data_IF_397518752193
#
_entry.id   IF_397518752193
#
_cell.length_a   1.000
_cell.length_b   1.000
_cell.length_c   1.000
_cell.angle_alpha   90.00
_cell.angle_beta   90.00
_cell.angle_gamma   90.00
#
_symmetry.space_group_name_H-M   'P 1'
#
loop_
_entity.id
_entity.type
_entity.pdbx_description
1 polymer ?
#
# COMPACT_ATOMS: atom_id res chain seq x y z
N UNK A 1 16.38 1.80 16.64
CA UNK A 1 14.44 1.52 16.41
C UNK A 1 14.06 -0.06 16.04
N UNK A 2 14.39 -0.84 17.29
CA UNK A 2 14.80 -2.30 16.41
C UNK A 2 13.63 -3.33 16.88
N UNK A 3 12.49 -2.91 17.43
CA UNK A 3 11.70 -3.49 17.61
C UNK A 3 9.86 -2.47 17.57
N UNK A 4 9.43 -2.40 16.47
CA UNK A 4 8.02 -2.42 15.66
C UNK A 4 6.96 -3.35 15.25
N UNK A 5 5.79 -2.83 14.89
CA UNK A 5 5.13 -4.00 14.73
C UNK A 5 4.69 -3.28 12.78
N UNK A 6 5.11 -2.71 11.91
CA UNK A 6 4.90 -2.11 10.48
C UNK A 6 4.86 -3.46 10.09
N UNK A 7 6.04 -4.35 9.76
CA UNK A 7 5.40 -5.42 8.79
C UNK A 7 4.50 -6.57 9.16
N UNK A 8 4.07 -6.60 10.31
CA UNK A 8 2.54 -7.77 10.57
C UNK A 8 1.84 -6.73 10.58
N UNK A 9 1.49 -5.77 11.30
CA UNK A 9 0.72 -4.59 10.73
C UNK A 9 0.24 -4.50 9.30
N UNK A 10 1.29 -4.27 8.81
CA UNK A 10 0.74 -4.28 6.96
C UNK A 10 0.65 -5.64 6.17
N UNK A 11 0.90 -6.74 6.63
CA UNK A 11 0.30 -7.98 6.53
C UNK A 11 -1.00 -8.61 6.99
N UNK A 12 -1.39 -8.02 8.05
CA UNK A 12 -3.05 -7.61 8.50
C UNK A 12 -3.87 -7.13 7.53
N UNK A 13 -3.72 -6.03 7.79
CA UNK A 13 -3.76 -5.10 7.01
C UNK A 13 -3.94 -5.49 5.14
N UNK A 14 -3.05 -6.10 4.62
CA UNK A 14 -3.24 -6.70 3.40
C UNK A 14 -4.10 -8.03 3.59
N UNK A 15 -3.80 -8.85 4.63
CA UNK A 15 -5.03 -10.43 4.88
C UNK A 15 -6.83 -9.50 4.61
N UNK A 16 -7.14 -8.62 5.63
CA UNK A 16 -8.42 -7.81 5.43
C UNK A 16 -8.63 -7.65 4.12
N UNK A 17 -7.88 -7.64 3.25
CA UNK A 17 -7.95 -6.89 1.79
C UNK A 17 -8.27 -7.70 1.02
N UNK A 18 -7.83 -9.12 1.17
CA UNK A 18 -8.08 -10.35 0.64
C UNK A 18 -9.06 -10.98 1.53
N UNK A 19 -9.69 -10.79 2.45
CA UNK A 19 -10.88 -11.47 2.43
C UNK A 19 -12.01 -10.53 2.43
N UNK A 20 -11.58 -9.15 2.61
CA UNK A 20 -12.95 -8.61 1.64
C UNK A 20 -13.64 -8.58 0.74
N UNK A 21 -11.93 -8.63 -0.67
CA UNK A 21 -11.92 -8.57 -2.13
C UNK A 21 -12.61 -10.11 -1.92
N UNK A 22 -12.37 -11.32 -1.44
CA UNK A 22 -12.60 -12.41 -1.54
C UNK A 22 -14.38 -12.93 -1.39
N UNK A 23 -14.87 -12.08 -0.06
CA UNK A 23 -16.41 -11.82 -0.47
C UNK A 23 -17.06 -11.55 -1.18
N UNK A 24 -16.62 -10.02 -1.46
CA UNK A 24 -17.38 -8.96 -2.68
C UNK A 24 -16.83 -9.42 -3.72
N UNK A 25 -16.34 -10.37 -4.97
CA UNK A 25 -15.63 -10.59 -5.53
C UNK A 25 -16.87 -11.78 -6.15
N UNK A 26 -16.89 -12.68 -5.35
CA UNK A 26 -17.25 -13.56 -5.26
C UNK A 26 -18.81 -13.57 -5.18
N UNK A 27 -19.85 -12.39 -4.60
CA UNK A 27 -21.01 -12.76 -4.53
C UNK A 27 -21.70 -13.43 -3.18
N UNK A 28 -20.60 -13.96 -2.28
CA UNK A 28 -21.12 -15.23 -1.86
C UNK A 28 -22.26 -15.05 -0.84
N UNK A 29 -23.25 -15.31 -0.67
CA UNK A 29 -24.17 -15.31 0.49
C UNK A 29 -23.37 -15.44 1.91
N UNK A 30 -22.76 -16.83 2.12
CA UNK A 30 -21.87 -17.37 3.06
C UNK A 30 -21.00 -16.52 3.39
N UNK A 31 -20.40 -15.35 3.10
CA UNK A 31 -19.05 -14.51 3.30
C UNK A 31 -19.81 -13.41 3.67
N UNK A 32 -21.04 -12.74 3.58
CA UNK A 32 -21.42 -11.47 3.56
C UNK A 32 -21.31 -10.74 5.15
N UNK A 33 -20.64 -11.50 5.91
CA UNK A 33 -20.26 -10.90 7.42
C UNK A 33 -19.17 -10.36 7.34
N UNK A 34 -18.49 -10.92 6.14
CA UNK A 34 -17.03 -10.17 6.45
C UNK A 34 -16.78 -8.83 5.85
N UNK A 35 -17.52 -8.10 4.81
CA UNK A 35 -17.39 -6.53 4.48
C UNK A 35 -18.40 -6.05 5.57
N UNK A 36 -18.73 -6.43 6.27
CA UNK A 36 -20.00 -5.55 7.00
C UNK A 36 -19.00 -5.90 8.23
N UNK A 37 -18.16 -6.88 9.17
CA UNK A 37 -17.16 -6.44 10.17
C UNK A 37 -16.16 -6.08 9.65
N UNK A 38 -15.34 -5.88 8.24
CA UNK A 38 -14.11 -5.93 8.10
C UNK A 38 -14.41 -4.66 6.56
N UNK A 39 -13.36 -3.81 6.76
CA UNK A 39 -13.28 -2.83 5.51
C UNK A 39 -12.30 -2.73 4.39
N UNK A 40 -12.08 -2.77 3.77
CA UNK A 40 -10.68 -3.23 3.16
C UNK A 40 -10.39 -0.91 2.77
N UNK A 41 -11.35 -0.32 2.81
CA UNK A 41 -11.61 0.87 2.91
C UNK A 41 -10.44 1.20 3.83
N UNK A 42 -10.72 0.80 4.95
CA UNK A 42 -10.03 1.71 6.49
C UNK A 42 -8.46 0.52 5.91
N UNK A 43 -8.28 -0.51 5.68
CA UNK A 43 -7.22 -1.21 5.56
C UNK A 43 -6.43 -0.48 4.92
N UNK A 44 -6.75 -0.24 3.32
CA UNK A 44 -6.04 1.05 3.27
C UNK A 44 -5.52 2.22 2.94
N UNK A 45 -6.51 2.67 4.02
CA UNK A 45 -6.34 4.03 4.60
C UNK A 45 -5.07 4.02 5.75
N UNK A 46 -5.19 2.49 6.57
CA UNK A 46 -3.95 2.38 7.24
C UNK A 46 -2.60 2.35 6.75
N UNK A 47 -2.76 1.04 5.18
CA UNK A 47 -1.15 1.24 4.19
C UNK A 47 -0.90 3.07 4.03
N UNK A 48 -1.57 3.48 3.80
CA UNK A 48 -1.23 5.02 3.18
C UNK A 48 -0.76 5.76 4.95
N UNK A 49 -1.16 5.83 5.95
CA UNK A 49 -0.97 6.13 6.90
C UNK A 49 0.66 5.63 7.40
N UNK A 50 0.84 4.59 7.32
CA UNK A 50 2.01 3.94 7.35
C UNK A 50 3.36 4.36 6.59
N UNK A 51 2.70 4.74 5.07
CA UNK A 51 3.18 4.74 3.94
C UNK A 51 4.33 6.55 4.04
N UNK A 52 2.90 7.22 5.03
CA UNK A 52 3.67 8.89 5.28
C UNK A 52 4.12 8.66 6.01
N UNK A 53 4.33 7.85 7.27
CA UNK A 53 5.46 7.96 8.28
C UNK A 53 6.70 7.50 7.56
N UNK A 54 6.89 6.20 7.00
CA UNK A 54 7.93 5.48 6.43
C UNK A 54 8.89 6.05 5.08
N UNK A 55 7.62 7.10 4.56
CA UNK A 55 8.59 7.35 3.26
C UNK A 55 8.84 8.69 3.47
N UNK A 56 8.72 9.71 4.14
CA UNK A 56 9.65 10.89 4.52
C UNK A 56 10.03 10.46 5.46
N UNK A 57 10.37 9.73 6.41
CA UNK A 57 11.65 9.39 6.95
C UNK A 57 12.86 8.30 5.76
N UNK A 58 12.24 8.22 4.79
CA UNK A 58 12.96 7.74 3.97
C UNK A 58 13.99 8.69 2.91
N UNK A 59 13.24 9.50 2.67
CA UNK A 59 13.53 10.65 2.08
C UNK A 59 14.23 11.45 2.12
N UNK A 60 14.12 12.05 3.86
CA UNK A 60 15.64 12.07 4.28
C UNK A 60 16.71 11.86 5.08
N UNK A 61 16.46 10.68 4.63
CA UNK A 61 18.06 9.71 4.77
C UNK A 61 18.20 9.80 3.76
N UNK A 62 17.68 9.91 2.29
CA UNK A 62 18.46 9.71 1.32
C UNK A 62 19.20 11.25 0.74
N UNK A 63 20.68 10.94 0.36
CA UNK A 63 21.57 11.89 0.09
C UNK A 63 20.52 13.01 -1.69
N UNK A 64 20.11 12.12 -2.50
CA UNK A 64 19.95 12.57 -3.71
C UNK A 64 18.53 11.99 -4.03
N UNK A 65 17.67 12.85 -4.79
CA UNK A 65 16.28 12.35 -5.25
C UNK A 65 16.78 10.92 -6.32
N UNK A 66 17.49 11.56 -7.01
CA UNK A 66 17.59 10.09 -7.75
C UNK A 66 18.06 8.81 -6.86
N UNK A 67 18.65 9.11 -5.77
CA UNK A 67 18.75 7.88 -5.03
C UNK A 67 17.67 7.19 -3.85
N UNK A 68 16.98 8.53 -3.74
CA UNK A 68 15.34 7.97 -3.62
C UNK A 68 14.66 7.20 -4.21
N UNK A 69 14.29 8.14 -5.70
CA UNK A 69 13.93 7.64 -6.89
C UNK A 69 14.36 6.06 -6.86
N UNK A 70 15.10 5.74 -7.00
CA UNK A 70 15.68 4.24 -7.15
C UNK A 70 15.53 3.50 -6.11
N UNK A 71 15.45 4.01 -4.72
CA UNK A 71 15.13 2.66 -3.36
C UNK A 71 13.63 2.54 -3.54
N UNK A 72 12.73 3.27 -4.19
CA UNK A 72 11.04 3.23 -4.22
C UNK A 72 10.94 2.44 -5.57
N UNK A 73 11.60 2.63 -6.76
CA UNK A 73 11.36 1.90 -7.71
C UNK A 73 11.63 0.06 -7.32
N UNK A 74 12.77 0.20 -6.93
CA UNK A 74 13.28 -1.22 -6.74
C UNK A 74 12.08 -1.34 -5.49
N UNK A 75 11.60 -1.12 -4.38
CA UNK A 75 10.75 -1.75 -3.54
C UNK A 75 9.31 -2.23 -4.37
N UNK A 76 8.82 -1.39 -5.47
CA UNK A 76 7.35 -1.72 -5.88
C UNK A 76 7.60 -2.58 -7.22
N UNK A 77 8.28 -2.31 -8.04
CA UNK A 77 8.63 -2.87 -9.51
C UNK A 77 8.57 -4.12 -9.73
N UNK A 78 9.18 -5.01 -9.23
CA UNK A 78 9.68 -6.37 -9.36
C UNK A 78 8.31 -6.93 -8.96
N UNK A 79 7.29 -6.71 -7.86
CA UNK A 79 6.18 -7.26 -7.66
C UNK A 79 5.34 -6.67 -8.36
N UNK A 80 5.25 -5.55 -8.90
CA UNK A 80 4.24 -4.93 -10.01
C UNK A 80 4.35 -5.50 -11.23
N UNK A 81 5.70 -6.04 -11.56
CA UNK A 81 5.74 -6.88 -12.83
C UNK A 81 5.30 -8.36 -12.89
N UNK A 82 5.74 -8.69 -11.25
CA UNK A 82 4.99 -10.11 -11.32
C UNK A 82 3.60 -10.24 -11.52
N UNK A 83 3.26 -9.27 -10.98
CA UNK A 83 1.61 -9.06 -11.08
C UNK A 83 0.85 -9.82 -12.64
N UNK A 84 1.76 -8.12 -13.31
CA UNK A 84 1.06 -7.90 -14.68
C UNK A 84 1.50 -9.17 -15.41
N UNK A 85 2.65 -9.93 -15.45
CA UNK A 85 2.63 -11.14 -15.62
C UNK A 85 1.59 -12.45 -15.61
N UNK A 86 1.82 -12.29 -13.94
CA UNK A 86 0.15 -13.27 -13.54
C UNK A 86 -0.70 -12.82 -14.88
N UNK A 87 -0.95 -11.66 -14.59
CA UNK A 87 -2.13 -11.03 -15.52
C UNK A 87 -2.15 -11.85 -16.84
N UNK A 88 -1.32 -11.48 -17.79
CA UNK A 88 -1.14 -11.67 -19.02
C UNK A 88 -1.30 -13.70 -19.10
N UNK A 89 -0.38 -14.33 -18.16
CA UNK A 89 -0.67 -15.78 -17.96
C UNK A 89 -1.59 -16.23 -18.13
N UNK A 90 -2.74 -15.48 -17.06
CA UNK A 90 -4.22 -15.44 -16.88
C UNK A 90 -4.44 -15.54 -18.52
N UNK A 91 -4.70 -14.18 -19.37
CA UNK A 91 -5.23 -14.11 -20.84
C UNK A 91 -4.80 -14.87 -21.60
N UNK A 92 -3.66 -15.50 -21.66
CA UNK A 92 -2.70 -16.36 -22.22
C UNK A 92 -3.75 -17.41 -22.21
N UNK A 93 -3.89 -18.01 -20.91
CA UNK A 93 -4.70 -19.32 -20.70
C UNK A 93 -6.48 -18.95 -20.78
N UNK A 94 -6.82 -18.10 -21.47
CA UNK A 94 -8.18 -17.94 -21.87
C UNK A 94 -8.17 -18.06 -23.08
N UNK A 95 -7.08 -18.02 -23.99
CA UNK A 95 -7.01 -17.30 -25.19
C UNK A 95 -6.81 -16.29 -25.58
N UNK A 96 -6.67 -15.12 -24.88
CA UNK A 96 -6.96 -13.97 -25.51
C UNK A 96 -5.16 -13.09 -25.81
N UNK A 97 -5.02 -12.89 -27.18
CA UNK A 97 -3.90 -12.09 -27.27
C UNK A 97 -3.40 -10.79 -27.19
N UNK A 98 -5.21 -10.10 -27.45
CA UNK A 98 -5.04 -8.47 -27.39
C UNK A 98 -4.92 -8.06 -26.17
N UNK A 99 -3.57 -8.01 -25.66
CA UNK A 99 -2.89 -7.18 -24.47
C UNK A 99 -2.16 -6.07 -24.45
N UNK A 100 -1.70 -5.89 -25.82
CA UNK A 100 -0.80 -4.92 -26.25
C UNK A 100 -1.44 -3.69 -25.23
N UNK A 101 -2.79 -3.40 -25.09
CA UNK A 101 -3.13 -1.66 -24.53
C UNK A 101 -3.08 -2.09 -22.98
N UNK A 102 -3.35 -3.35 -22.66
CA UNK A 102 -3.16 -3.68 -20.75
C UNK A 102 -1.99 -3.61 -20.64
N UNK A 103 -1.16 -3.98 -21.60
CA UNK A 103 0.52 -4.15 -20.97
C UNK A 103 1.20 -2.56 -21.01
N UNK A 104 0.30 -1.51 -22.43
CA UNK A 104 0.88 -0.46 -22.03
C UNK A 104 0.29 0.61 -20.87
N UNK A 105 -1.23 -0.17 -20.72
CA UNK A 105 -1.31 1.15 -19.46
C UNK A 105 -0.73 0.46 -18.22
N UNK A 106 -0.02 -0.99 -17.93
CA UNK A 106 0.07 -1.07 -16.73
C UNK A 106 1.77 -0.69 -16.58
N UNK A 107 2.62 -0.39 -17.48
CA UNK A 107 3.72 -0.10 -17.56
C UNK A 107 3.68 1.55 -17.42
N UNK A 108 2.63 2.25 -17.90
CA UNK A 108 2.80 3.57 -17.09
C UNK A 108 1.36 3.69 -15.64
N UNK A 109 1.48 3.04 -15.05
CA UNK A 109 1.21 2.73 -13.93
C UNK A 109 -0.42 3.36 -13.68
N UNK A 110 -1.11 3.27 -15.15
CA UNK A 110 -2.13 3.68 -15.44
C UNK A 110 -3.41 2.56 -16.24
N UNK A 111 -3.36 1.89 -15.33
CA UNK A 111 -4.08 0.45 -15.16
C UNK A 111 -5.66 0.88 -15.39
N UNK A 112 -6.23 1.94 -14.80
CA UNK A 112 -7.36 2.63 -15.28
C UNK A 112 -8.36 2.56 -16.49
N UNK A 113 -7.09 2.92 -17.35
CA UNK A 113 -7.33 3.44 -18.74
C UNK A 113 -7.57 1.90 -19.03
N UNK A 114 -6.99 0.85 -19.07
CA UNK A 114 -7.57 -0.92 -19.48
C UNK A 114 -7.03 -1.76 -18.41
N UNK A 115 -8.15 -1.84 -17.63
CA UNK A 115 -8.47 -2.76 -16.14
C UNK A 115 -8.61 -3.86 -16.59
N UNK A 116 -9.10 -4.55 -17.86
CA UNK A 116 -9.25 -5.49 -17.97
C UNK A 116 -9.24 -6.11 -19.68
N UNK A 117 -8.96 -7.83 -19.91
CA UNK A 117 -8.38 -8.18 -20.82
C UNK A 117 -9.68 -8.22 -21.19
N UNK A 118 -10.31 -8.23 -22.80
CA UNK A 118 -11.68 -9.10 -23.52
C UNK A 118 -10.92 -10.36 -23.32
N UNK A 119 -12.21 -11.02 -23.10
CA UNK A 119 -12.60 -12.46 -23.42
C UNK A 119 -12.13 -13.04 -21.79
N UNK A 120 -11.29 -12.69 -20.63
CA UNK A 120 -10.55 -12.89 -19.17
C UNK A 120 -12.03 -13.06 -18.85
N UNK A 121 -12.34 -14.11 -18.11
CA UNK A 121 -13.30 -14.53 -16.50
C UNK A 121 -15.06 -13.47 -17.17
N UNK A 122 -15.06 -14.45 -18.51
CA UNK A 122 -16.96 -13.03 -18.91
C UNK A 122 -17.63 -14.02 -18.22
N UNK A 123 -17.87 -15.18 -16.68
CA UNK A 123 -19.13 -15.54 -15.83
C UNK A 123 -18.44 -15.18 -15.09
N UNK A 124 -17.16 -14.17 -14.18
CA UNK A 124 -17.29 -13.82 -12.75
C UNK A 124 -18.27 -12.64 -12.51
N UNK A 125 -19.32 -12.64 -11.77
CA UNK A 125 -20.06 -12.00 -11.08
C UNK A 125 -19.28 -10.27 -11.30
N UNK A 126 -18.01 -9.99 -11.14
CA UNK A 126 -17.55 -8.76 -10.85
C UNK A 126 -16.15 -8.69 -11.93
N UNK A 127 -16.27 -8.66 -13.38
CA UNK A 127 -15.46 -8.89 -14.50
C UNK A 127 -14.68 -7.40 -14.41
N UNK A 128 -14.94 -6.57 -14.33
CA UNK A 128 -14.71 -5.33 -14.48
C UNK A 128 -13.01 -5.17 -14.35
N UNK A 129 -12.48 -5.71 -13.68
CA UNK A 129 -10.99 -5.09 -13.93
C UNK A 129 -10.08 -6.77 -13.00
N UNK A 130 -9.07 -6.62 -14.14
CA UNK A 130 -8.09 -8.48 -13.85
C UNK A 130 -7.46 -7.98 -13.10
N UNK A 131 -7.10 -7.03 -11.92
CA UNK A 131 -6.47 -7.02 -10.91
C UNK A 131 -6.89 -5.28 -10.30
N UNK A 132 -7.93 -5.23 -9.94
CA UNK A 132 -8.79 -4.01 -9.15
C UNK A 132 -7.67 -3.51 -7.93
N UNK A 133 -6.80 -4.22 -7.90
CA UNK A 133 -6.13 -3.67 -6.49
C UNK A 133 -5.35 -2.34 -6.54
N UNK A 134 -4.67 -2.23 -8.32
CA UNK A 134 -3.52 -1.87 -8.79
C UNK A 134 -3.97 -0.25 -8.67
N UNK A 135 -5.47 0.58 -8.27
CA UNK A 135 -5.50 1.75 -7.86
C UNK A 135 -4.85 2.29 -6.85
N UNK A 136 -4.59 1.62 -5.94
CA UNK A 136 -3.63 2.30 -4.89
C UNK A 136 -2.42 2.80 -4.95
N UNK A 137 -1.84 1.50 -5.62
CA UNK A 137 -0.58 1.54 -6.11
C UNK A 137 0.07 2.90 -7.16
N UNK A 138 -1.46 3.41 -7.80
CA UNK A 138 -0.77 4.70 -8.28
C UNK A 138 -1.03 5.86 -6.98
N UNK A 139 -1.41 5.60 -6.39
CA UNK A 139 -1.61 6.68 -5.36
C UNK A 139 -0.28 6.75 -4.70
N UNK A 140 0.35 5.32 -4.50
CA UNK A 140 1.53 5.47 -3.16
C UNK A 140 2.64 5.87 -4.24
N UNK A 141 2.63 5.45 -6.22
CA UNK A 141 3.86 6.18 -6.59
C UNK A 141 3.49 8.11 -6.58
N UNK A 142 2.24 8.44 -6.84
CA UNK A 142 1.95 9.57 -6.32
C UNK A 142 2.41 10.14 -5.09
N UNK A 143 2.28 9.56 -4.04
CA UNK A 143 2.77 10.09 -2.96
C UNK A 143 4.63 10.21 -3.17
N UNK A 144 5.29 9.11 -3.66
CA UNK A 144 6.61 8.96 -4.22
C UNK A 144 7.12 10.50 -4.79
N UNK A 145 6.01 10.68 -5.51
CA UNK A 145 6.69 11.80 -6.57
C UNK A 145 6.17 12.99 -5.48
N UNK A 146 5.41 13.37 -4.38
CA UNK A 146 4.71 14.51 -3.81
C UNK A 146 5.88 14.54 -2.80
N UNK A 147 6.06 13.72 -1.95
CA UNK A 147 7.31 13.99 -0.99
C UNK A 147 8.74 14.96 -0.88
N UNK A 148 9.16 14.89 -2.56
CA UNK A 148 10.25 15.37 -2.15
C UNK A 148 9.67 17.50 -2.39
N UNK A 149 8.28 17.47 -3.11
CA UNK A 149 7.72 18.94 -3.06
C UNK A 149 7.56 19.56 -1.86
N UNK A 150 6.77 18.36 -1.02
CA UNK A 150 5.83 18.85 0.45
C UNK A 150 7.50 19.28 1.49
N UNK A 151 8.39 18.06 1.64
CA UNK A 151 9.70 18.33 2.22
C UNK A 151 10.16 19.49 1.51
N UNK A 152 10.38 20.16 0.06
CA UNK A 152 10.96 21.38 -0.13
C UNK A 152 9.92 22.13 0.54
N UNK A 153 8.96 22.58 0.62
CA UNK A 153 7.79 23.39 1.12
C UNK A 153 8.11 23.51 2.90
N UNK A 154 8.33 22.56 3.20
CA UNK A 154 8.53 21.98 4.51
C UNK A 154 9.91 23.02 5.31
N UNK A 155 10.95 22.87 3.87
CA UNK A 155 12.31 23.67 4.62
C UNK A 155 12.27 25.08 4.10
N UNK A 156 11.57 25.57 3.46
CA UNK A 156 11.24 27.13 3.05
C UNK A 156 9.85 27.36 3.71
N UNK A 157 9.18 27.26 4.00
CA UNK A 157 8.19 27.45 5.21
C UNK A 157 8.19 26.71 6.60
N UNK A 158 6.89 27.05 7.46
CA UNK A 158 7.42 26.30 8.96
C UNK A 158 6.27 25.03 8.49
N UNK A 159 7.24 24.37 8.39
CA UNK A 159 7.03 22.83 8.89
C UNK A 159 5.58 22.45 8.98
N UNK A 160 5.32 22.58 10.56
CA UNK A 160 3.73 22.40 10.94
C UNK A 160 2.49 22.49 10.13
N UNK A 161 3.06 24.12 9.95
CA UNK A 161 1.45 25.00 9.47
C UNK A 161 1.71 24.42 7.27
N UNK A 162 2.42 23.88 6.57
CA UNK A 162 2.35 23.38 5.43
C UNK A 162 1.93 22.17 5.98
N UNK A 163 1.92 21.18 6.68
CA UNK A 163 1.55 19.44 6.81
C UNK A 163 0.22 19.86 7.19
N UNK A 164 -0.77 20.91 8.24
CA UNK A 164 -1.41 21.05 8.83
C UNK A 164 -2.59 21.64 7.65
N UNK A 165 -1.69 22.75 6.88
CA UNK A 165 -2.59 23.24 5.35
C UNK A 165 -3.58 22.64 4.18
N UNK A 166 -2.12 21.20 4.05
CA UNK A 166 -2.36 20.35 3.06
C UNK A 166 -3.15 19.20 3.57
N UNK A 167 -3.38 19.12 4.70
CA UNK A 167 -4.42 17.98 5.63
C UNK A 167 -5.68 18.76 5.30
N UNK A 168 -6.03 19.90 5.59
CA UNK A 168 -7.09 21.01 5.51
C UNK A 168 -7.53 20.58 3.99
N UNK A 169 -6.81 21.25 3.56
CA UNK A 169 -7.38 21.19 1.85
C UNK A 169 -7.73 19.85 1.30
N UNK A 170 -6.91 18.46 1.78
CA UNK A 170 -6.99 17.25 1.36
C UNK A 170 -8.40 16.64 2.39
N UNK A 171 -8.91 17.28 3.52
CA UNK A 171 -10.09 16.67 3.82
C UNK A 171 -10.99 17.73 3.08
N UNK A 172 -10.80 19.18 2.74
CA UNK A 172 -12.36 19.93 2.37
C UNK A 172 -12.44 19.41 1.41
N UNK A 173 -11.00 18.95 -0.26
CA UNK A 173 -11.21 18.15 -1.35
C UNK A 173 -12.24 17.14 -1.16
N UNK A 174 -11.89 16.26 -0.10
CA UNK A 174 -13.03 15.10 -0.08
C UNK A 174 -14.30 15.47 0.68
N UNK A 175 -14.09 16.08 1.45
CA UNK A 175 -15.79 16.77 1.82
C UNK A 175 -16.63 17.22 0.35
N UNK A 176 -16.08 18.76 -0.47
CA UNK A 176 -16.78 19.30 -1.62
C UNK A 176 -16.58 18.02 -2.86
N UNK A 177 -15.67 16.79 -2.34
CA UNK A 177 -16.20 15.88 -3.92
C UNK A 177 -16.62 14.71 -3.36
N UNK A 178 -17.75 14.39 -2.41
CA UNK A 178 -18.34 13.41 -1.73
C UNK A 178 -18.87 12.76 -2.81
N UNK A 179 -19.81 13.39 -3.56
CA UNK A 179 -20.19 12.63 -4.46
C UNK A 179 -19.94 12.33 -5.53
N UNK A 180 -18.90 12.63 -5.60
CA UNK A 180 -17.79 12.25 -7.38
C UNK A 180 -16.97 10.94 -6.39
N UNK A 181 -17.42 9.75 -6.49
CA UNK A 181 -16.73 8.55 -5.40
C UNK A 181 -15.29 8.27 -6.19
N UNK A 182 -15.40 8.50 -7.69
CA UNK A 182 -14.14 7.92 -8.44
C UNK A 182 -13.06 9.13 -8.08
N UNK A 183 -13.10 10.43 -8.16
CA UNK A 183 -12.11 11.34 -7.98
C UNK A 183 -11.96 11.36 -6.55
N UNK A 184 -12.84 11.38 -5.77
CA UNK A 184 -12.68 11.16 -3.47
C UNK A 184 -11.64 10.33 -3.59
N UNK A 185 -11.38 9.20 -3.97
CA UNK A 185 -10.35 8.45 -3.78
C UNK A 185 -8.71 8.17 -4.46
N UNK A 186 -8.96 9.47 -5.33
CA UNK A 186 -7.71 10.07 -6.05
C UNK A 186 -7.22 10.89 -5.09
N UNK A 187 -5.61 11.29 -5.45
CA UNK A 187 -5.28 12.28 -5.03
C UNK A 187 -5.83 14.03 -5.51
N UNK A 188 -6.09 15.02 -4.42
CA UNK A 188 -5.54 15.30 -2.85
C UNK A 188 -6.04 14.78 -2.19
N UNK A 189 -7.63 13.73 -2.21
CA UNK A 189 -8.57 13.28 -1.68
C UNK A 189 -7.97 12.09 -0.11
N UNK A 190 -7.26 11.08 -0.75
CA UNK A 190 -6.35 10.25 0.27
C UNK A 190 -5.03 10.62 0.90
N UNK A 191 -4.35 11.94 0.99
CA UNK A 191 -3.21 13.05 1.11
C UNK A 191 -3.44 12.80 2.64
N UNK A 192 -5.11 13.20 2.96
CA UNK A 192 -4.94 13.58 4.64
C UNK A 192 -4.38 12.58 5.67
N UNK A 193 -4.55 11.41 5.49
CA UNK A 193 -4.17 9.71 5.90
C UNK A 193 -2.73 9.64 6.14
N UNK A 194 -1.99 10.16 4.74
CA UNK A 194 -1.07 10.15 4.88
C UNK A 194 -0.17 11.44 5.43
N UNK A 195 -0.53 12.53 5.17
CA UNK A 195 -0.28 13.35 5.93
C UNK A 195 -0.34 13.10 7.60
N UNK A 196 -1.43 12.68 8.02
CA UNK A 196 -1.48 12.39 9.35
C UNK A 196 0.06 11.40 10.43
N UNK A 197 0.40 10.56 9.50
CA UNK A 197 1.31 9.43 9.47
C UNK A 197 2.89 10.06 9.33
N UNK A 198 2.98 11.61 8.59
CA UNK A 198 3.59 12.60 8.21
C UNK A 198 4.03 12.93 10.00
N UNK A 199 2.94 14.04 9.89
CA UNK A 199 3.25 14.41 11.19
C UNK A 199 3.54 13.84 12.88
N UNK A 200 2.87 12.83 12.84
CA UNK A 200 3.34 11.11 13.90
C UNK A 200 4.68 11.08 13.55
N UNK A 201 5.47 11.12 12.62
CA UNK A 201 6.73 10.95 12.09
C UNK A 201 7.94 11.97 12.77
N UNK A 202 7.42 13.19 12.46
CA UNK A 202 7.71 14.59 12.96
C UNK A 202 7.32 14.68 14.37
N UNK A 203 6.44 14.20 15.26
CA UNK A 203 5.97 14.67 16.25
C UNK A 203 6.13 13.24 17.16
N UNK A 204 7.17 12.18 16.49
CA UNK A 204 7.41 10.63 17.61
C UNK A 204 7.45 10.45 18.51
N UNK A 205 8.53 12.16 19.63
CA UNK A 205 8.68 11.42 20.92
C UNK A 205 7.20 12.13 21.71
N UNK A 206 6.74 13.10 21.37
CA UNK A 206 5.13 13.44 21.79
C UNK A 206 3.93 12.07 21.47
N UNK A 207 3.96 11.91 20.57
CA UNK A 207 3.20 10.62 20.01
C UNK A 207 3.39 9.35 21.09
N UNK A 208 4.60 8.98 21.16
CA UNK A 208 5.22 7.90 22.59
C UNK A 208 5.19 8.33 23.89
N UNK A 209 5.07 9.45 24.27
CA UNK A 209 4.75 9.88 25.50
C UNK A 209 3.12 9.82 26.00
N UNK A 210 2.11 9.94 25.60
CA UNK A 210 0.71 10.74 24.90
C UNK A 210 0.07 9.27 24.34
N UNK A 211 0.91 8.21 24.13
CA UNK A 211 0.35 7.35 22.75
C UNK A 211 -1.28 6.73 23.11
N UNK A 212 -0.82 6.17 24.43
CA UNK A 212 -2.05 5.48 24.97
C UNK A 212 -3.30 6.51 25.34
N UNK A 213 -3.24 8.03 25.75
CA UNK A 213 -4.47 8.73 25.35
C UNK A 213 -4.67 9.08 24.18
N UNK A 214 -3.60 9.23 23.25
CA UNK A 214 -4.12 9.67 21.61
C UNK A 214 -4.47 8.17 21.21
N UNK A 215 -4.15 7.15 22.02
CA UNK A 215 -5.39 5.78 20.62
C UNK A 215 -6.52 5.69 21.35
N UNK A 216 -6.90 6.39 22.73
CA UNK A 216 -8.00 6.19 23.24
C UNK A 216 -9.31 7.28 22.43
N UNK A 217 -8.26 8.70 22.55
CA UNK A 217 -8.74 9.65 21.59
C UNK A 217 -8.83 9.38 20.23
N UNK A 218 -8.40 8.75 19.57
CA UNK A 218 -8.80 7.91 18.33
C UNK A 218 -9.46 6.75 17.87
N UNK A 219 -9.53 6.15 19.04
CA UNK A 219 -10.40 5.31 19.01
C UNK A 219 -12.12 6.06 19.27
N UNK A 220 -12.54 6.71 20.52
CA UNK A 220 -13.63 7.65 20.51
C UNK A 220 -13.89 8.48 19.30
N UNK A 221 -12.59 9.46 18.31
CA UNK A 221 -13.40 10.00 17.48
C UNK A 221 -13.38 8.82 15.88
N UNK A 222 -12.70 7.56 16.04
CA UNK A 222 -13.98 6.95 14.97
C UNK A 222 -14.95 6.18 15.27
N UNK A 223 -15.47 6.42 16.94
CA UNK A 223 -16.63 5.76 17.06
C UNK A 223 -17.80 6.92 17.18
N UNK A 224 -17.40 8.27 16.93
CA UNK A 224 -17.90 9.26 16.68
C UNK A 224 -17.82 9.36 15.43
N UNK A 225 -16.95 9.25 14.19
CA UNK A 225 -17.03 9.42 12.80
C UNK A 225 -18.10 8.11 12.68
N UNK A 226 -18.20 7.22 13.28
CA UNK A 226 -19.27 6.03 12.92
C UNK A 226 -20.92 6.58 12.90
N UNK A 227 -20.74 7.48 14.30
CA UNK A 227 -22.00 7.71 14.65
C UNK A 227 -22.66 9.24 13.94
N UNK A 228 -21.46 9.99 13.12
CA UNK A 228 -22.11 11.16 12.83
C UNK A 228 -21.68 11.42 11.22
N UNK A 229 -21.10 10.32 10.88
CA UNK A 229 -20.43 10.60 9.38
C UNK A 229 -19.43 11.19 8.94
N UNK A 230 -18.81 12.06 10.26
CA UNK A 230 -18.27 13.27 10.23
C UNK A 230 -16.21 13.02 9.44
N UNK A 231 -16.54 13.33 8.36
CA UNK A 231 -14.91 12.43 7.37
C UNK A 231 -13.43 13.08 7.75
N UNK A 232 -13.84 14.45 8.32
CA UNK A 232 -12.45 14.68 9.51
C UNK A 232 -11.78 14.16 10.42
N UNK A 233 -12.55 13.58 11.18
CA UNK A 233 -12.70 12.56 11.92
C UNK A 233 -11.51 11.38 11.97
N UNK A 234 -12.54 10.88 10.54
CA UNK A 234 -11.65 9.95 9.76
C UNK A 234 -9.99 9.75 9.61
N UNK A 235 -9.35 10.27 8.84
CA UNK A 235 -8.09 10.73 8.72
C UNK A 235 -6.85 10.62 9.89
N UNK A 236 -7.70 11.18 11.29
CA UNK A 236 -7.44 11.18 12.31
C UNK A 236 -7.28 10.38 13.34
N UNK A 237 -8.49 9.60 13.07
CA UNK A 237 -8.84 8.15 13.85
C UNK A 237 -7.59 7.00 12.97
N UNK A 238 -8.20 6.47 12.16
CA UNK A 238 -7.44 5.44 11.23
C UNK A 238 -6.15 5.36 10.90
N UNK A 239 -5.56 6.43 10.81
CA UNK A 239 -3.79 6.81 10.48
C UNK A 239 -3.26 6.88 12.35
N UNK A 240 -4.14 7.43 13.18
CA UNK A 240 -3.57 7.46 14.61
C UNK A 240 -3.28 6.02 15.49
N UNK A 241 -4.39 4.93 15.13
CA UNK A 241 -4.99 3.85 15.56
C UNK A 241 -4.23 2.85 14.97
N UNK A 242 -3.92 3.15 13.16
CA UNK A 242 -2.81 2.20 12.84
C UNK A 242 -1.24 2.24 12.92
N UNK A 243 -0.74 3.42 13.50
CA UNK A 243 0.22 3.93 13.74
C UNK A 243 0.51 3.65 15.26
N UNK A 244 -0.70 3.53 15.96
CA UNK A 244 -0.29 3.48 17.68
C UNK A 244 -0.10 1.86 17.53
N UNK A 245 -1.10 0.90 16.64
CA UNK A 245 -0.55 -0.44 16.51
C UNK A 245 0.49 -0.70 16.08
N UNK A 246 1.41 -0.25 15.23
CA UNK A 246 3.10 -0.37 15.33
C UNK A 246 4.01 0.30 15.93
N UNK A 247 3.52 0.91 16.59
CA UNK A 247 4.58 1.75 17.81
C UNK A 247 4.39 1.64 18.46
N UNK A 248 3.19 1.09 19.71
CA UNK A 248 3.48 1.32 20.86
C UNK A 248 2.91 -0.18 21.42
N UNK A 249 1.88 -0.80 20.45
CA UNK A 249 2.23 -2.15 20.85
C UNK A 249 3.16 -3.21 21.40
N UNK A 250 2.97 -3.97 22.05
CA UNK A 250 4.38 -4.96 22.11
C UNK A 250 4.35 -5.30 20.92
N UNK A 251 5.95 -5.57 20.47
CA UNK A 251 6.36 -6.29 19.46
C UNK A 251 5.84 -7.62 19.12
N UNK A 252 5.56 -8.11 18.08
CA UNK A 252 4.59 -9.51 18.06
C UNK A 252 6.06 -10.32 16.88
N UNK A 253 6.72 -10.79 17.11
CA UNK A 253 7.31 -11.62 16.43
C UNK A 253 6.14 -12.51 15.75
N UNK A 254 5.85 -12.00 14.48
CA UNK A 254 5.12 -12.71 13.75
C UNK A 254 5.76 -13.42 12.35
N UNK A 255 4.91 -14.24 11.23
CA UNK A 255 5.83 -14.88 9.91
C UNK A 255 6.73 -13.91 9.09
N UNK A 256 6.37 -12.35 9.60
CA UNK A 256 7.49 -11.54 9.03
C UNK A 256 8.55 -11.23 9.55
N UNK A 257 9.02 -11.95 10.48
CA UNK A 257 10.62 -12.63 10.75
C UNK A 257 11.13 -12.76 9.42
N UNK A 258 10.49 -13.81 8.71
CA UNK A 258 11.12 -14.47 7.29
C UNK A 258 11.14 -13.43 6.00
N UNK A 259 10.18 -12.34 6.03
CA UNK A 259 10.02 -11.33 5.09
C UNK A 259 9.29 -10.30 4.87
N UNK A 260 8.96 -9.52 4.05
CA UNK A 260 7.88 -8.51 4.03
C UNK A 260 6.69 -9.03 3.20
N UNK A 261 5.90 -9.98 3.54
CA UNK A 261 5.04 -10.64 2.78
C UNK A 261 4.07 -9.78 2.17
N UNK A 262 3.61 -8.41 2.82
CA UNK A 262 2.73 -7.36 2.67
C UNK A 262 2.77 -6.84 1.08
N UNK A 263 3.61 -6.97 0.62
CA UNK A 263 3.16 -6.46 -0.65
C UNK A 263 2.80 -7.37 -1.62
N UNK A 264 3.66 -8.72 -1.79
CA UNK A 264 2.65 -9.95 -2.55
C UNK A 264 1.59 -10.33 -2.31
N UNK A 265 1.22 -10.16 -0.78
CA UNK A 265 -0.26 -10.89 -0.75
C UNK A 265 -0.91 -10.30 -1.41
N UNK A 266 -0.92 -8.11 -1.04
CA UNK A 266 -1.68 -7.18 -1.46
C UNK A 266 -1.81 -7.36 -3.42
N UNK A 267 -0.37 -7.98 -4.08
CA UNK A 267 -0.71 -7.11 -5.31
C UNK A 267 -0.98 -8.17 -6.08
N UNK A 268 -1.32 -9.69 -5.48
CA UNK A 268 -1.35 -10.89 -6.57
C UNK A 268 -2.78 -11.83 -5.75
N UNK A 269 -3.17 -11.20 -5.11
CA UNK A 269 -4.93 -11.50 -4.30
C UNK A 269 -5.54 -11.62 -5.54
N UNK A 270 -6.14 -10.35 -6.16
CA UNK A 270 -7.05 -9.88 -6.64
C UNK A 270 -6.98 -11.15 -7.93
N UNK A 271 -6.28 -10.92 -8.95
CA UNK A 271 -5.88 -12.43 -9.97
C UNK A 271 -6.45 -13.58 -9.83
N UNK A 272 -5.78 -14.23 -8.09
CA UNK A 272 -5.97 -15.37 -7.85
C UNK A 272 -7.12 -15.61 -7.67
N UNK A 273 -7.95 -14.36 -6.91
CA UNK A 273 -9.66 -14.85 -6.21
C UNK A 273 -10.15 -14.93 -7.31
N UNK A 274 -10.03 -14.39 -8.51
CA UNK A 274 -10.61 -14.01 -9.83
C UNK A 274 -10.54 -15.62 -10.65
N UNK A 275 -9.38 -16.23 -10.42
CA UNK A 275 -9.50 -17.72 -10.85
C UNK A 275 -10.04 -18.54 -10.37
N UNK A 276 -9.99 -18.40 -8.64
CA UNK A 276 -11.03 -18.91 -7.63
C UNK A 276 -12.62 -19.04 -8.23
N UNK A 277 -12.85 -17.90 -8.12
CA UNK A 277 -14.31 -17.40 -8.51
C UNK A 277 -14.27 -18.29 -10.03
N UNK A 278 -13.91 -18.36 -10.85
CA UNK A 278 -13.98 -18.65 -12.50
C UNK A 278 -14.20 -19.94 -12.49
N UNK A 279 -13.28 -20.56 -11.40
CA UNK A 279 -13.36 -22.37 -10.99
C UNK A 279 -14.66 -22.72 -10.46
N UNK A 280 -15.42 -21.96 -9.84
CA UNK A 280 -16.64 -22.15 -9.53
C UNK A 280 -16.78 -22.37 -7.98
N UNK A 281 -15.83 -22.30 -6.77
CA UNK A 281 -15.35 -22.72 -5.63
C UNK A 281 -16.17 -22.12 -5.18
N UNK A 282 -15.89 -20.79 -5.20
CA UNK A 282 -17.19 -20.08 -4.50
C UNK A 282 -18.59 -20.20 -4.76
N UNK A 283 -19.04 -21.00 -5.14
CA UNK A 283 -21.02 -21.37 -5.76
C UNK A 283 -21.00 -22.70 -5.13
N UNK A 284 -19.65 -23.31 -4.93
CA UNK A 284 -19.95 -24.57 -4.24
C UNK A 284 -19.67 -25.00 -2.99
N UNK A 285 -18.72 -23.85 -2.76
CA UNK A 285 -17.87 -24.65 -0.53
C UNK A 285 -17.71 -23.52 -0.53
N UNK A 286 -18.26 -22.28 -0.56
CA UNK A 286 -17.19 -20.66 0.02
C UNK A 286 -16.64 -20.56 0.57
N UNK A 287 -16.70 -21.68 2.19
CA UNK A 287 -15.65 -21.52 3.13
C UNK A 287 -14.50 -22.14 2.83
N UNK A 288 -14.44 -23.05 1.95
CA UNK A 288 -13.23 -24.33 1.44
C UNK A 288 -12.46 -23.10 0.46
N UNK A 289 -13.26 -22.21 -0.25
CA UNK A 289 -13.01 -21.74 -1.75
C UNK A 289 -12.16 -20.31 -0.77
N UNK A 290 -12.41 -19.49 -0.04
CA UNK A 290 -11.90 -18.87 1.39
C UNK A 290 -10.51 -19.05 1.85
N UNK A 291 -10.58 -20.71 2.63
CA UNK A 291 -9.49 -21.18 3.32
C UNK A 291 -7.98 -21.60 1.70
N UNK A 292 -8.50 -22.13 0.23
CA UNK A 292 -8.02 -22.19 -0.50
C UNK A 292 -6.98 -20.73 -0.85
N UNK A 293 -8.35 -19.60 -1.12
CA UNK A 293 -7.62 -18.47 -1.73
C UNK A 293 -6.18 -17.77 -0.46
N UNK A 294 -6.67 -18.15 1.39
CA UNK A 294 -5.65 -17.36 1.50
C UNK A 294 -4.43 -18.05 1.24
N UNK A 295 -4.77 -19.55 1.32
CA UNK A 295 -3.45 -20.55 1.28
C UNK A 295 -2.68 -20.15 -0.21
N UNK A 296 -3.03 -20.24 -1.30
CA UNK A 296 -2.86 -19.69 -2.43
C UNK A 296 -1.92 -18.52 -2.00
N UNK A 297 -2.83 -17.43 -2.10
CA UNK A 297 -2.51 -16.25 -1.66
C UNK A 297 -1.27 -15.81 -0.77
N UNK A 298 -1.01 -16.53 0.27
CA UNK A 298 0.21 -16.93 1.38
C UNK A 298 1.04 -17.06 0.58
N UNK A 299 1.29 -18.79 -0.32
CA UNK A 299 2.56 -19.02 -0.96
C UNK A 299 2.69 -18.23 -1.84
N UNK A 300 2.10 -18.05 -2.54
CA UNK A 300 2.05 -16.53 -4.04
C UNK A 300 3.10 -15.90 -3.61
N UNK A 301 2.57 -14.71 -2.32
CA UNK A 301 3.78 -13.86 -1.70
C UNK A 301 4.69 -14.54 -1.06
N UNK A 302 4.77 -15.39 -0.61
CA UNK A 302 6.19 -16.29 -0.29
C UNK A 302 7.19 -16.51 -1.71
N UNK A 303 6.78 -16.83 -2.49
CA UNK A 303 7.26 -17.01 -3.51
C UNK A 303 7.76 -15.60 -4.56
N UNK A 304 6.50 -14.89 -4.37
CA UNK A 304 7.29 -13.48 -5.17
C UNK A 304 8.29 -12.56 -3.84
N UNK A 305 8.51 -12.65 -2.69
CA UNK A 305 9.30 -12.55 -1.77
C UNK A 305 10.56 -12.47 -1.94
N UNK A 306 10.67 -14.44 -1.54
CA UNK A 306 11.89 -14.89 -2.06
C UNK A 306 12.96 -14.82 -3.55
N UNK A 307 11.91 -15.47 -4.66
CA UNK A 307 12.31 -15.28 -5.81
C UNK A 307 12.75 -13.43 -6.48
N UNK A 308 11.87 -13.14 -5.98
CA UNK A 308 11.65 -11.15 -7.05
C UNK A 308 12.25 -10.52 -5.92
N UNK A 309 11.14 -10.36 -5.07
CA UNK A 309 11.79 -8.75 -4.11
C UNK A 309 13.00 -8.65 -2.86
N UNK A 310 13.24 -9.93 -2.24
CA UNK A 310 14.48 -9.80 -1.77
C UNK A 310 15.66 -9.86 -2.90
N UNK A 311 15.47 -10.83 -3.68
CA UNK A 311 17.01 -10.43 -4.27
C UNK A 311 17.20 -8.66 -5.34
N UNK A 312 16.35 -8.51 -6.01
CA UNK A 312 15.96 -6.75 -6.13
C UNK A 312 16.61 -5.68 -5.09
N UNK A 313 15.70 -6.21 -3.64
CA UNK A 313 16.35 -5.42 -2.82
C UNK A 313 17.54 -6.03 -2.35
N UNK A 314 18.63 -6.75 -2.34
CA UNK A 314 19.37 -7.50 -2.03
C UNK A 314 20.48 -6.70 -2.59
N UNK A 315 20.35 -6.80 -4.07
CA UNK A 315 21.23 -6.26 -5.09
C UNK A 315 21.41 -4.70 -5.21
N UNK A 316 19.97 -4.09 -5.00
CA UNK A 316 20.27 -2.58 -4.51
C UNK A 316 21.00 -1.92 -3.38
N UNK A 317 21.17 -2.60 -2.26
CA UNK A 317 21.84 -2.53 -1.01
C UNK A 317 23.28 -2.92 -1.21
N UNK A 318 23.70 -3.93 -1.92
CA UNK A 318 25.16 -4.20 -2.48
C UNK A 318 25.93 -2.63 -3.35
N UNK A 319 24.90 -2.48 -4.47
CA UNK A 319 25.21 -1.49 -4.99
C UNK A 319 25.31 -0.50 -4.68
N UNK A 320 24.93 0.13 -3.62
CA UNK A 320 24.94 1.16 -2.91
C UNK A 320 26.06 1.07 -1.56
N UNK A 321 25.89 0.05 -1.12
CA UNK A 321 27.48 -0.44 -0.32
C UNK A 321 28.85 -0.14 -1.38
N UNK A 322 28.42 -0.56 -2.23
CA UNK A 322 30.18 -0.62 -2.86
C UNK A 322 30.38 0.74 -3.61
N UNK A 323 29.04 1.60 -3.97
CA UNK A 323 29.43 3.27 -4.33
C UNK A 323 29.57 3.75 -3.51
N UNK A 324 29.34 3.13 -1.88
CA UNK A 324 29.74 3.88 -0.64
C UNK A 324 31.08 4.24 -0.47
N UNK A 325 31.66 3.46 -0.95
CA UNK A 325 33.24 2.47 -0.39
C UNK A 325 33.83 2.64 -1.53
N UNK A 326 33.22 3.37 -3.07
CA UNK A 326 34.38 3.60 -4.22
C UNK A 326 34.60 5.74 -3.88
N UNK A 327 33.15 5.81 -3.42
CA UNK A 327 32.98 7.25 -3.18
C UNK A 327 33.93 7.88 -1.90
N UNK A 328 34.47 6.98 -1.06
CA UNK A 328 34.87 6.81 0.12
C UNK A 328 37.19 6.85 -0.46
N UNK A 329 37.38 6.66 -1.25
CA UNK A 329 38.61 6.23 -1.83
C UNK A 329 39.20 7.90 -1.51
N UNK A 330 40.43 7.89 -0.94
CA UNK A 330 41.12 8.89 0.05
C UNK A 330 41.54 9.77 -1.05
N UNK A 331 41.54 10.49 -1.72
CA UNK A 331 42.17 11.58 -1.90
C UNK A 331 43.72 11.33 -1.66
N UNK A 332 44.22 11.06 -2.52
CA UNK A 332 46.04 11.18 -1.97
C UNK A 332 46.21 12.39 -2.71
N UNK A 333 46.98 13.02 -1.50
CA UNK A 333 47.42 14.45 -2.05
C UNK A 333 48.32 14.47 -3.27
N UNK A 334 48.43 15.91 -4.23
CA UNK A 334 49.14 15.28 -5.64
C UNK A 334 50.28 15.20 -5.22
N UNK A 335 50.70 14.33 -5.77
CA UNK A 335 52.17 14.09 -6.05
C UNK A 335 53.06 15.26 -5.93
N UNK A 336 53.98 15.74 -4.65
CA UNK A 336 54.27 17.22 -4.84
C UNK A 336 55.40 16.80 -5.93
N UNK A 337 56.24 18.03 -6.64
CA UNK A 337 56.82 17.61 -7.56
C UNK A 337 58.47 17.04 -7.68
#
# INVERSE_FOLDING_TARGET
MRQNNFDIVRLLLAAIVVLVHSANLSQSPALALIPRLLSQHVAVEGFFAISGFLIFASYERCKTLAEYARNRAIRILPGYWLSTLLCLGIAAAYGSFHVGKFLLANLLFSSFLQPDIQGVFPNNPENHALNGALWTLKIEVMFYIAVPIIVFLCRTLRRDAVLWALFIASVLFHIALAEHKSLVVQLPGQLCFFLVGTLIHYHLPLFRKHGKWLMLGALAAHALHLYTGWFFLRPLSVASLTLGACLLLPHIQGPTRWGDFSYGTYILHYPIVQCIIAAGLFTIHPWIALGLTILIVACAAQFSWFLVEKPALTVAKSRQLRRAAIGATPNFPPAVP
#
